data_IF_700436776009
#
_entry.id   IF_700436776009
#
_cell.length_a   1.000
_cell.length_b   1.000
_cell.length_c   1.000
_cell.angle_alpha   90.00
_cell.angle_beta   90.00
_cell.angle_gamma   90.00
#
_symmetry.space_group_name_H-M   'P 1'
#
loop_
_entity.id
_entity.type
_entity.pdbx_description
1 polymer ?
#
# COMPACT_ATOMS: atom_id res chain seq x y z
N UNK A 1 -11.85 -4.90 -16.39
CA UNK A 1 -10.52 -5.04 -15.67
C UNK A 1 -9.98 -6.76 -15.85
N UNK A 2 -10.81 -7.57 -15.08
CA UNK A 2 -10.47 -8.96 -15.50
C UNK A 2 -9.92 -9.65 -16.56
N UNK A 3 -11.21 -9.03 -17.24
CA UNK A 3 -11.02 -9.25 -18.71
C UNK A 3 -9.50 -9.24 -19.11
N UNK A 4 -9.29 -7.89 -19.23
CA UNK A 4 -8.11 -7.63 -20.10
C UNK A 4 -6.59 -8.53 -19.31
N UNK A 5 -6.33 -8.42 -18.08
CA UNK A 5 -5.68 -9.57 -16.92
C UNK A 5 -5.33 -11.03 -17.76
N UNK A 6 -6.29 -11.22 -18.03
CA UNK A 6 -6.59 -12.84 -18.41
C UNK A 6 -5.74 -12.65 -19.74
N UNK A 7 -5.53 -11.69 -20.40
CA UNK A 7 -5.04 -11.73 -21.96
C UNK A 7 -3.13 -11.48 -21.73
N UNK A 8 -3.05 -11.35 -20.16
CA UNK A 8 -1.40 -11.09 -19.96
C UNK A 8 -1.09 -12.52 -20.12
N UNK A 9 0.14 -12.92 -20.39
CA UNK A 9 1.18 -13.90 -19.89
C UNK A 9 1.54 -14.10 -18.57
N UNK A 10 1.22 -15.12 -17.53
CA UNK A 10 1.15 -15.45 -16.37
C UNK A 10 3.15 -15.53 -15.77
N UNK A 11 2.87 -14.82 -14.54
CA UNK A 11 4.23 -15.48 -13.55
C UNK A 11 3.87 -16.11 -12.38
N UNK A 12 4.85 -17.55 -12.09
CA UNK A 12 4.35 -17.62 -10.82
C UNK A 12 5.05 -17.00 -9.37
N UNK A 13 4.42 -16.67 -8.15
CA UNK A 13 5.50 -16.26 -7.00
C UNK A 13 6.84 -16.67 -6.85
N UNK A 14 6.66 -18.10 -7.57
CA UNK A 14 8.42 -18.86 -7.18
C UNK A 14 9.21 -18.08 -8.44
N UNK A 15 8.93 -17.51 -9.55
CA UNK A 15 9.32 -16.81 -10.71
C UNK A 15 9.89 -15.36 -10.25
N UNK A 16 9.10 -14.83 -9.36
CA UNK A 16 8.64 -13.71 -8.63
C UNK A 16 9.77 -13.66 -7.85
N UNK A 17 9.89 -14.64 -7.13
CA UNK A 17 11.13 -14.55 -5.68
C UNK A 17 12.55 -14.02 -6.59
N UNK A 18 12.75 -14.53 -7.90
CA UNK A 18 13.74 -13.95 -8.91
C UNK A 18 14.11 -12.95 -9.61
N UNK A 19 13.17 -11.61 -8.98
CA UNK A 19 13.14 -10.53 -9.68
C UNK A 19 13.80 -9.81 -8.57
N UNK A 20 14.99 -9.49 -8.63
CA UNK A 20 16.18 -8.57 -7.38
C UNK A 20 15.71 -7.64 -8.36
N UNK A 21 15.70 -6.52 -7.71
CA UNK A 21 15.51 -5.06 -7.92
C UNK A 21 16.96 -4.12 -6.45
N UNK A 22 17.85 -4.55 -7.21
CA UNK A 22 19.16 -4.35 -6.28
C UNK A 22 18.79 -2.60 -5.68
N UNK A 23 19.18 -1.58 -6.24
CA UNK A 23 19.09 0.10 -6.20
C UNK A 23 17.72 0.70 -6.72
N UNK A 24 16.82 0.01 -5.56
CA UNK A 24 15.53 -0.42 -6.19
C UNK A 24 15.31 1.69 -5.81
N UNK A 25 14.08 2.34 -6.91
CA UNK A 25 13.92 3.23 -7.40
C UNK A 25 12.07 3.09 -6.65
N UNK A 26 10.77 3.77 -5.69
CA UNK A 26 9.74 3.09 -5.61
C UNK A 26 9.09 4.96 -5.77
N UNK A 27 8.32 5.04 -6.56
CA UNK A 27 7.67 5.75 -6.84
C UNK A 27 5.96 5.40 -6.95
N UNK A 28 5.10 5.79 -6.37
CA UNK A 28 3.52 5.71 -6.00
C UNK A 28 2.99 6.97 -7.10
N UNK A 29 1.92 5.92 -7.32
CA UNK A 29 0.79 7.04 -8.56
C UNK A 29 -0.68 6.70 -8.16
N UNK A 30 -1.37 7.39 -7.83
CA UNK A 30 -2.65 7.79 -8.18
C UNK A 30 -3.54 8.02 -9.18
N UNK A 31 -4.48 6.86 -9.73
CA UNK A 31 -5.57 7.29 -10.89
C UNK A 31 -6.79 6.60 -10.63
N UNK A 32 -7.60 6.55 -11.42
CA UNK A 32 -9.18 5.87 -11.49
C UNK A 32 -8.64 4.59 -12.35
N UNK A 33 -10.22 3.80 -11.49
CA UNK A 33 -10.34 2.28 -12.92
C UNK A 33 -10.28 2.67 -13.97
N UNK A 34 -11.06 3.22 -14.51
CA UNK A 34 -10.91 3.34 -16.13
C UNK A 34 -9.44 4.10 -16.52
N UNK A 35 -8.71 4.70 -15.86
CA UNK A 35 -7.64 4.99 -16.43
C UNK A 35 -6.42 3.82 -16.12
N UNK A 36 -6.76 2.77 -15.25
CA UNK A 36 -6.17 1.68 -14.80
C UNK A 36 -6.10 1.01 -16.15
N UNK A 37 -7.29 0.54 -16.63
CA UNK A 37 -7.81 -0.39 -17.97
C UNK A 37 -7.08 -0.27 -18.86
N UNK A 38 -7.38 1.02 -19.62
CA UNK A 38 -6.30 1.77 -20.30
C UNK A 38 -4.40 1.43 -20.10
N UNK A 39 -4.23 1.47 -19.31
CA UNK A 39 -2.86 1.02 -18.25
C UNK A 39 -2.89 -0.13 -18.72
N UNK A 40 -3.40 -1.64 -18.17
CA UNK A 40 -3.55 -2.11 -18.66
C UNK A 40 -3.45 -3.04 -19.90
N UNK A 41 -4.61 -2.61 -21.04
CA UNK A 41 -4.33 -2.66 -22.07
C UNK A 41 -3.25 -2.38 -23.36
N UNK A 42 -2.31 -1.46 -22.84
CA UNK A 42 -1.58 -0.75 -23.30
C UNK A 42 0.32 -1.38 -23.00
N UNK A 43 -0.24 -1.68 -21.75
CA UNK A 43 0.87 -2.80 -20.97
C UNK A 43 1.24 -4.33 -21.13
N UNK A 44 0.07 -4.34 -21.55
CA UNK A 44 -0.03 -5.86 -21.89
C UNK A 44 1.47 -7.16 -22.90
N UNK A 45 1.65 -5.92 -23.71
CA UNK A 45 2.49 -6.85 -24.47
C UNK A 45 3.94 -6.74 -24.02
N UNK A 46 4.71 -5.75 -22.46
CA UNK A 46 5.67 -5.39 -22.18
C UNK A 46 5.67 -6.56 -20.42
N UNK A 47 4.65 -6.50 -20.47
CA UNK A 47 4.17 -7.18 -18.91
C UNK A 47 3.46 -8.54 -18.71
N UNK A 48 4.07 -9.65 -17.55
CA UNK A 48 3.72 -10.58 -16.66
C UNK A 48 3.12 -9.98 -15.81
N UNK A 49 1.84 -10.57 -15.59
CA UNK A 49 0.70 -10.96 -14.45
C UNK A 49 1.03 -12.02 -13.55
N UNK A 50 1.66 -11.77 -11.77
CA UNK A 50 0.96 -12.65 -11.44
C UNK A 50 0.09 -13.18 -10.88
N UNK A 51 0.82 -14.70 -11.13
CA UNK A 51 -0.64 -15.52 -10.76
C UNK A 51 -0.27 -16.62 -9.64
N UNK A 52 -1.42 -16.70 -9.01
CA UNK A 52 -1.27 -17.46 -7.45
C UNK A 52 -2.38 -18.04 -7.41
N UNK A 53 -2.15 -19.45 -7.47
CA UNK A 53 -3.23 -20.64 -7.56
C UNK A 53 -4.63 -20.18 -8.72
N UNK A 54 -3.98 -19.50 -9.82
CA UNK A 54 -5.09 -19.41 -10.97
C UNK A 54 -5.54 -17.73 -10.20
N UNK A 55 -5.40 -17.34 -9.46
CA UNK A 55 -6.11 -15.94 -9.24
C UNK A 55 -4.79 -14.52 -9.55
N UNK A 56 -4.89 -13.56 -10.22
CA UNK A 56 -4.25 -12.37 -10.73
C UNK A 56 -4.77 -11.45 -9.65
N UNK A 57 -5.75 -11.30 -8.86
CA UNK A 57 -5.99 -10.15 -7.87
C UNK A 57 -6.02 -10.53 -6.57
N UNK A 58 -5.29 -10.38 -5.91
CA UNK A 58 -5.01 -10.91 -4.44
C UNK A 58 -6.04 -10.08 -3.45
N UNK A 59 -6.60 -10.86 -2.49
CA UNK A 59 -6.90 -10.16 -1.60
C UNK A 59 -5.69 -10.01 -0.14
N UNK A 60 -6.18 -8.48 0.12
CA UNK A 60 -5.27 -8.11 1.27
C UNK A 60 -5.61 -7.36 2.72
N UNK A 61 -5.19 -7.88 3.87
CA UNK A 61 -5.97 -7.46 5.08
C UNK A 61 -4.16 -6.87 5.73
N UNK A 62 -4.38 -5.69 6.21
CA UNK A 62 -3.34 -5.00 6.47
C UNK A 62 -4.07 -4.59 8.02
N UNK A 63 -3.50 -4.31 9.47
CA UNK A 63 -3.73 -3.87 10.59
C UNK A 63 -2.68 -2.89 11.08
N UNK A 64 -2.90 -1.60 11.69
CA UNK A 64 -1.83 -1.01 12.09
C UNK A 64 -2.29 -0.35 13.25
N UNK A 65 -0.98 -0.44 14.39
CA UNK A 65 -0.89 -0.11 15.61
C UNK A 65 -0.69 1.59 15.28
N UNK A 66 -1.19 2.02 16.55
CA UNK A 66 -0.44 3.70 17.19
C UNK A 66 -0.62 3.70 18.28
N UNK A 67 -0.60 4.71 19.05
CA UNK A 67 -0.39 5.46 20.28
C UNK A 67 -1.32 5.65 20.18
N UNK A 68 -1.89 5.91 21.78
CA UNK A 68 -3.43 6.56 21.98
C UNK A 68 -3.08 8.17 21.27
N UNK A 69 -2.73 8.89 21.28
CA UNK A 69 -2.15 10.03 20.96
C UNK A 69 -1.99 10.48 19.43
N UNK A 70 -1.96 9.02 18.88
CA UNK A 70 -2.02 9.05 17.60
C UNK A 70 -0.57 9.87 16.91
N UNK A 71 0.84 9.05 17.55
CA UNK A 71 2.12 9.62 17.90
C UNK A 71 2.40 9.28 16.61
N UNK A 72 2.71 8.26 15.60
CA UNK A 72 2.90 7.62 14.34
C UNK A 72 2.19 8.66 13.10
N UNK A 73 1.82 8.93 13.32
CA UNK A 73 0.42 9.42 12.47
C UNK A 73 0.98 11.01 12.23
N UNK A 74 1.39 11.49 13.99
CA UNK A 74 1.40 13.01 13.31
C UNK A 74 2.90 13.28 13.32
N UNK A 75 3.72 12.19 12.92
CA UNK A 75 5.13 12.20 12.88
C UNK A 75 5.63 12.35 11.40
N UNK A 76 4.13 11.35 10.46
CA UNK A 76 4.32 11.10 8.92
C UNK A 76 3.46 12.65 8.86
N UNK A 77 2.40 13.15 9.41
CA UNK A 77 1.56 14.44 9.21
C UNK A 77 2.67 16.00 8.93
N UNK A 78 3.80 15.49 9.94
CA UNK A 78 4.68 16.64 10.31
C UNK A 78 5.44 16.64 9.01
N UNK A 79 5.95 15.54 8.42
CA UNK A 79 6.98 14.84 7.16
C UNK A 79 8.56 14.87 8.33
N UNK A 80 8.04 14.65 9.31
CA UNK A 80 9.49 14.15 10.34
C UNK A 80 10.44 13.03 8.91
N UNK A 81 11.26 12.90 8.91
CA UNK A 81 12.10 12.23 8.24
C UNK A 81 12.35 10.76 9.04
N UNK A 82 12.70 10.33 9.97
CA UNK A 82 12.92 9.31 10.88
C UNK A 82 11.35 8.81 11.75
N UNK A 83 10.79 7.72 10.87
CA UNK A 83 9.37 7.60 11.60
C UNK A 83 9.26 6.11 11.03
N UNK A 84 8.30 5.71 12.12
CA UNK A 84 7.91 4.10 12.18
C UNK A 84 6.80 3.80 11.68
N UNK A 85 6.31 2.77 11.06
CA UNK A 85 5.16 1.98 11.49
C UNK A 85 4.83 0.78 11.80
N UNK A 86 4.02 0.39 12.25
CA UNK A 86 3.72 -0.98 13.17
C UNK A 86 2.73 -1.56 12.47
N UNK A 87 2.63 -2.66 11.74
CA UNK A 87 1.50 -3.22 11.33
C UNK A 87 1.51 -4.78 11.36
N UNK A 88 0.49 -5.45 11.37
CA UNK A 88 0.19 -6.83 11.06
C UNK A 88 -0.59 -7.31 9.47
N UNK A 89 0.34 -7.54 8.62
CA UNK A 89 -0.06 -7.76 7.03
C UNK A 89 -0.62 -9.22 6.88
N UNK A 90 -1.61 -9.28 6.51
CA UNK A 90 -2.24 -11.01 6.04
C UNK A 90 -2.77 -10.84 4.74
N UNK A 91 -1.69 -12.01 4.07
CA UNK A 91 -2.52 -12.67 2.78
C UNK A 91 -3.29 -13.72 2.50
N UNK A 92 -4.48 -12.90 2.71
CA UNK A 92 -6.04 -13.75 2.54
C UNK A 92 -5.61 -15.19 2.00
N UNK A 93 -5.22 -14.86 0.54
CA UNK A 93 -5.32 -16.10 0.02
C UNK A 93 -4.07 -17.46 0.60
N UNK A 94 -3.28 -16.90 0.90
CA UNK A 94 -2.45 -17.84 1.26
C UNK A 94 -2.15 -17.84 3.09
N UNK A 95 -3.68 -17.81 3.87
CA UNK A 95 -3.41 -17.53 5.20
C UNK A 95 -2.38 -17.14 6.04
N UNK A 96 -1.42 -16.28 5.20
CA UNK A 96 0.23 -16.18 5.79
C UNK A 96 -0.34 -14.70 6.56
N UNK A 97 0.01 -14.43 8.22
CA UNK A 97 0.61 -13.49 8.26
C UNK A 97 1.85 -12.85 8.93
N UNK A 98 1.84 -12.06 8.59
CA UNK A 98 3.28 -10.94 9.20
C UNK A 98 2.99 -9.68 10.49
N UNK A 99 4.16 -9.65 11.66
CA UNK A 99 3.82 -8.58 12.20
C UNK A 99 5.17 -7.82 11.69
N UNK A 100 5.12 -6.72 11.20
CA UNK A 100 6.03 -5.95 10.28
C UNK A 100 6.10 -4.81 10.87
N UNK A 101 7.51 -3.95 11.00
CA UNK A 101 7.77 -2.69 11.25
C UNK A 101 8.79 -2.33 10.54
N UNK A 102 8.12 -1.15 9.83
CA UNK A 102 8.72 -0.15 9.04
C UNK A 102 9.27 0.92 9.12
N UNK A 103 11.19 0.96 9.14
CA UNK A 103 11.51 1.97 10.01
C UNK A 103 12.10 3.05 8.63
N UNK A 104 11.67 3.90 8.61
CA UNK A 104 12.11 5.43 7.59
C UNK A 104 13.52 6.52 8.26
N UNK A 105 14.35 6.46 7.53
CA UNK A 105 15.36 7.03 8.41
C UNK A 105 15.59 8.40 7.65
N UNK A 106 16.54 9.12 7.73
CA UNK A 106 16.83 10.67 7.53
C UNK A 106 17.47 10.81 5.98
N UNK A 107 18.06 9.38 5.55
CA UNK A 107 18.60 9.63 4.54
C UNK A 107 17.79 8.94 2.84
N UNK A 108 16.31 8.98 4.17
CA UNK A 108 14.78 8.74 2.94
C UNK A 108 14.84 7.32 3.12
N UNK A 109 15.90 5.89 3.16
CA UNK A 109 16.26 4.69 2.75
C UNK A 109 14.76 4.18 4.08
N UNK A 110 13.89 2.88 3.66
CA UNK A 110 13.10 2.46 4.41
C UNK A 110 14.14 0.88 5.21
N UNK A 111 13.91 0.80 6.01
CA UNK A 111 14.22 -0.56 6.37
C UNK A 111 12.65 -1.69 6.60
N UNK A 112 13.24 -2.82 6.80
CA UNK A 112 11.55 -3.89 7.23
C UNK A 112 12.22 -4.83 8.07
N UNK A 113 11.68 -4.98 9.09
CA UNK A 113 11.76 -6.53 9.90
C UNK A 113 10.04 -6.47 10.19
N UNK A 114 10.41 -8.07 10.51
CA UNK A 114 9.01 -8.88 9.76
C UNK A 114 9.69 -10.60 10.95
N UNK A 115 8.52 -10.84 11.51
CA UNK A 115 8.32 -12.16 12.19
C UNK A 115 7.10 -12.46 11.75
N UNK A 116 7.20 -13.83 12.17
CA UNK A 116 5.69 -14.34 11.50
C UNK A 116 4.57 -14.04 12.54
N UNK A 117 3.25 -14.07 12.50
CA UNK A 117 2.19 -13.55 13.09
C UNK A 117 1.16 -14.45 13.57
N UNK A 118 1.16 -15.10 14.42
CA UNK A 118 0.24 -16.30 15.49
C UNK A 118 -0.94 -15.60 16.07
N UNK A 119 -2.25 -15.50 15.67
CA UNK A 119 -2.61 -14.66 16.51
C UNK A 119 -2.28 -15.47 18.07
N UNK A 120 -2.85 -14.79 19.19
CA UNK A 120 -2.77 -15.01 20.41
C UNK A 120 -1.01 -15.62 20.70
N UNK A 121 -0.38 -15.33 20.03
CA UNK A 121 1.32 -15.34 20.55
C UNK A 121 1.25 -13.70 21.17
N UNK A 122 1.34 -13.62 22.09
CA UNK A 122 1.50 -11.90 22.56
C UNK A 122 2.88 -12.26 22.84
N UNK A 123 3.19 -13.25 23.31
CA UNK A 123 4.71 -13.01 24.16
C UNK A 123 5.99 -12.31 23.08
N UNK A 124 5.25 -13.38 21.88
CA UNK A 124 6.30 -13.08 21.01
C UNK A 124 6.71 -11.53 20.05
N UNK A 125 5.23 -11.32 19.72
CA UNK A 125 4.95 -9.75 19.27
C UNK A 125 5.61 -8.70 20.04
N UNK A 126 5.37 -8.60 21.51
CA UNK A 126 5.67 -7.75 22.38
C UNK A 126 7.32 -8.00 22.70
N UNK A 127 7.76 -9.32 22.75
CA UNK A 127 9.33 -9.10 22.69
C UNK A 127 9.46 -8.16 21.13
N UNK A 128 9.03 -8.86 19.88
CA UNK A 128 9.80 -8.22 18.31
C UNK A 128 9.34 -6.52 18.53
N UNK A 129 8.56 -6.20 19.21
CA UNK A 129 8.00 -4.74 19.20
C UNK A 129 9.11 -4.38 20.16
N UNK A 130 9.41 -4.49 21.16
CA UNK A 130 9.94 -3.55 22.22
C UNK A 130 11.22 -4.14 21.74
N UNK A 131 12.16 -4.57 21.09
CA UNK A 131 13.40 -4.90 20.77
C UNK A 131 13.27 -3.79 19.60
N UNK A 132 12.64 -3.65 18.46
CA UNK A 132 12.55 -3.77 16.87
C UNK A 132 12.22 -2.16 16.95
N UNK A 133 11.02 -1.69 17.50
CA UNK A 133 10.19 -0.17 17.59
C UNK A 133 10.76 0.56 18.49
N UNK A 134 10.55 2.00 18.41
CA UNK A 134 11.03 2.98 19.19
C UNK A 134 9.21 3.45 20.25
N UNK A 135 9.01 2.54 20.30
CA UNK A 135 7.48 2.57 21.23
C UNK A 135 7.39 1.24 21.37
N UNK A 136 7.40 1.11 23.01
CA UNK A 136 6.91 -0.05 23.81
C UNK A 136 5.38 -0.42 23.01
N UNK A 137 5.27 -2.11 23.65
CA UNK A 137 3.91 -2.52 22.90
C UNK A 137 2.80 -2.31 23.89
N UNK A 138 3.05 -2.06 25.02
CA UNK A 138 1.46 -1.46 26.25
C UNK A 138 1.38 0.26 25.65
N UNK A 139 2.12 0.55 24.81
CA UNK A 139 1.97 2.35 24.58
C UNK A 139 0.86 2.25 22.99
N UNK A 140 0.58 0.70 22.42
CA UNK A 140 0.48 0.38 21.48
C UNK A 140 -1.11 -0.06 21.69
N UNK A 141 -2.23 0.41 20.64
CA UNK A 141 -3.23 -0.19 20.13
C UNK A 141 -3.57 -0.65 18.87
N UNK A 142 -4.17 -1.11 18.60
CA UNK A 142 -4.88 -1.81 16.87
C UNK A 142 -5.73 -0.96 16.75
N UNK A 143 -5.35 0.20 15.95
CA UNK A 143 -6.20 1.38 15.49
C UNK A 143 -6.77 1.39 13.82
N UNK A 144 -6.31 1.14 13.16
CA UNK A 144 -6.79 1.20 11.53
C UNK A 144 -7.25 0.07 10.97
N UNK A 145 -7.39 -0.62 10.36
CA UNK A 145 -7.90 -2.15 9.46
C UNK A 145 -7.76 -1.45 7.78
N UNK A 146 -7.39 -1.91 7.00
CA UNK A 146 -7.14 -1.55 5.78
C UNK A 146 -7.28 -3.08 4.74
N UNK A 147 -8.39 -3.06 4.06
CA UNK A 147 -8.90 -4.41 3.18
C UNK A 147 -8.19 -3.61 1.60
N UNK A 148 -7.71 -4.27 0.88
CA UNK A 148 -7.88 -4.15 -0.80
C UNK A 148 -7.43 -5.45 -1.48
N UNK A 149 -7.50 -5.10 -3.19
CA UNK A 149 -7.19 -5.91 -3.78
C UNK A 149 -5.69 -5.82 -4.44
N UNK A 150 -5.16 -6.64 -4.95
CA UNK A 150 -4.04 -5.54 -5.26
C UNK A 150 -3.44 -7.03 -6.45
N UNK A 151 -3.55 -6.59 -7.57
CA UNK A 151 -2.35 -7.10 -9.09
C UNK A 151 -1.16 -6.32 -8.95
N UNK A 152 0.21 -7.85 -9.41
CA UNK A 152 1.59 -7.56 -9.64
C UNK A 152 1.62 -7.93 -10.80
N UNK A 153 2.21 -6.78 -11.58
CA UNK A 153 2.82 -7.12 -13.26
C UNK A 153 4.15 -7.31 -12.99
N UNK A 154 4.85 -7.94 -13.47
CA UNK A 154 6.48 -7.78 -13.91
C UNK A 154 6.82 -7.70 -14.98
N UNK A 155 7.68 -6.46 -15.75
CA UNK A 155 8.01 -6.38 -17.21
C UNK A 155 8.72 -7.68 -17.61
N UNK A 156 8.99 -8.32 -18.86
CA UNK A 156 9.47 -9.52 -19.66
C UNK A 156 11.32 -9.48 -19.41
N UNK A 157 11.62 -7.87 -18.78
CA UNK A 157 12.79 -8.13 -18.81
C UNK A 157 13.40 -8.07 -17.20
N UNK A 158 12.18 -8.43 -16.75
CA UNK A 158 12.82 -8.49 -15.00
C UNK A 158 13.32 -7.50 -14.11
N UNK A 159 13.18 -6.36 -14.83
CA UNK A 159 13.86 -4.97 -14.34
C UNK A 159 12.52 -4.15 -13.28
N UNK A 160 11.95 -4.60 -13.76
CA UNK A 160 11.05 -3.59 -12.43
C UNK A 160 9.48 -4.36 -12.24
N UNK A 161 8.82 -3.80 -11.34
CA UNK A 161 7.43 -4.61 -10.97
C UNK A 161 6.55 -3.65 -10.50
N UNK A 162 5.35 -3.34 -10.89
CA UNK A 162 3.96 -2.86 -10.74
C UNK A 162 3.34 -3.56 -9.50
N UNK A 163 2.84 -3.08 -8.51
CA UNK A 163 2.16 -3.43 -7.41
C UNK A 163 0.87 -2.55 -7.68
N UNK A 164 -0.47 -2.97 -8.05
CA UNK A 164 -1.52 -1.99 -8.29
C UNK A 164 -2.90 -2.48 -7.40
N UNK A 165 -2.99 -1.57 -6.26
CA UNK A 165 -4.15 -1.49 -5.45
C UNK A 165 -5.13 -1.18 -5.69
N UNK A 166 -6.60 -1.94 -5.57
CA UNK A 166 -7.66 -1.68 -6.05
C UNK A 166 -8.65 -2.16 -4.77
N UNK A 167 -9.88 -1.26 -4.90
CA UNK A 167 -10.92 -1.73 -3.83
C UNK A 167 -10.10 -1.45 -2.14
N UNK A 168 -9.80 -0.21 -1.96
CA UNK A 168 -9.31 -0.09 -0.12
C UNK A 168 -10.82 0.29 0.16
N UNK A 169 -11.17 -0.01 1.76
CA UNK A 169 -11.46 -0.29 2.24
C UNK A 169 -10.92 0.09 3.71
N UNK A 170 -11.25 1.16 4.28
CA UNK A 170 -10.77 1.40 6.28
C UNK A 170 -11.87 1.38 7.04
N UNK A 171 -11.25 0.64 8.77
CA UNK A 171 -11.91 0.65 9.34
C UNK A 171 -11.07 0.61 10.51
N UNK A 172 -11.47 2.29 11.23
CA UNK A 172 -10.93 2.37 12.56
C UNK A 172 -11.47 1.90 13.45
N UNK A 173 -10.82 1.32 14.63
CA UNK A 173 -11.27 0.32 15.46
C UNK A 173 -11.15 1.41 16.96
N UNK A 174 -10.95 2.36 16.71
CA UNK A 174 -11.34 3.26 18.21
C UNK A 174 -12.67 3.94 18.15
N UNK A 175 -13.21 4.31 17.38
CA UNK A 175 -14.40 5.07 16.79
C UNK A 175 -15.58 4.28 16.04
N UNK A 176 -15.37 3.30 15.40
CA UNK A 176 -15.78 1.75 15.13
C UNK A 176 -16.18 2.89 13.30
N UNK A 177 -15.71 3.67 12.57
CA UNK A 177 -15.87 5.01 11.21
C UNK A 177 -15.17 3.91 10.46
N UNK A 178 -15.88 3.62 9.35
CA UNK A 178 -15.31 2.97 8.18
C UNK A 178 -15.70 3.98 6.87
N UNK A 179 -14.67 3.82 6.48
CA UNK A 179 -14.35 4.73 4.50
C UNK A 179 -14.59 3.65 3.55
N UNK A 180 -15.23 3.57 2.80
CA UNK A 180 -14.93 2.92 1.40
C UNK A 180 -14.25 3.66 0.52
N UNK A 181 -13.30 3.44 -0.71
CA UNK A 181 -12.43 4.65 -1.12
C UNK A 181 -12.84 4.46 -2.30
N UNK A 182 -13.50 3.94 -2.93
CA UNK A 182 -14.45 3.47 -4.51
C UNK A 182 -13.67 3.99 -5.82
N UNK A 183 -13.16 3.16 -6.89
CA UNK A 183 -12.81 3.85 -7.80
C UNK A 183 -11.42 4.19 -8.12
N UNK A 184 -10.72 4.51 -6.97
CA UNK A 184 -9.23 4.89 -6.57
C UNK A 184 -8.35 3.80 -6.52
N UNK A 185 -7.27 3.89 -7.18
CA UNK A 185 -6.40 2.78 -7.96
C UNK A 185 -4.82 3.50 -7.70
N UNK A 186 -4.60 2.59 -6.53
CA UNK A 186 -3.07 2.85 -6.05
C UNK A 186 -1.84 2.21 -6.66
N UNK A 187 -1.22 2.83 -7.50
CA UNK A 187 0.40 2.38 -8.72
C UNK A 187 1.22 2.71 -7.36
N UNK A 188 1.99 1.30 -7.34
CA UNK A 188 3.30 1.38 -6.50
C UNK A 188 4.47 0.69 -7.79
N UNK A 189 4.90 1.92 -8.13
CA UNK A 189 5.79 1.16 -9.36
C UNK A 189 7.40 0.93 -8.68
N UNK A 190 8.50 0.38 -8.83
CA UNK A 190 9.43 -0.09 -8.81
C UNK A 190 10.23 -0.87 -9.15
N UNK A 191 11.69 0.36 -9.75
CA UNK A 191 12.26 -0.22 -10.96
C UNK A 191 13.86 -0.14 -10.10
N UNK A 192 14.47 -1.00 -10.80
CA UNK A 192 16.11 -1.30 -10.79
C UNK A 192 17.13 0.25 -11.39
N UNK A 193 17.45 1.20 -10.56
CA UNK A 193 18.37 2.69 -10.80
C UNK A 193 17.72 3.15 -11.86
N UNK A 194 18.22 3.07 -12.90
CA UNK A 194 18.16 4.39 -14.18
C UNK A 194 17.82 2.99 -15.51
N UNK A 195 17.72 1.78 -15.26
CA UNK A 195 17.05 1.02 -16.53
C UNK A 195 16.10 1.70 -17.08
N UNK A 196 15.89 1.74 -18.14
CA UNK A 196 14.60 1.79 -19.54
C UNK A 196 13.63 1.26 -18.62
N UNK A 197 12.18 2.26 -18.68
CA UNK A 197 11.15 1.74 -17.80
C UNK A 197 9.98 2.09 -18.30
N UNK A 198 8.97 1.26 -19.55
CA UNK A 198 8.12 0.59 -20.15
C UNK A 198 6.62 1.62 -19.52
N UNK A 199 6.87 1.36 -18.65
CA UNK A 199 5.83 1.42 -17.39
C UNK A 199 5.91 3.43 -17.24
N UNK A 200 6.77 3.88 -17.08
CA UNK A 200 7.03 5.07 -17.04
C UNK A 200 6.89 5.99 -18.29
N UNK A 201 6.79 5.33 -19.74
CA UNK A 201 6.16 6.39 -20.83
C UNK A 201 4.84 6.05 -21.00
N UNK A 202 4.41 4.79 -20.41
CA UNK A 202 2.65 5.02 -20.62
C UNK A 202 2.33 5.48 -19.94
N UNK A 203 2.20 5.71 -18.65
CA UNK A 203 2.32 6.58 -17.50
C UNK A 203 1.77 8.10 -17.54
N UNK A 204 3.07 8.39 -18.43
CA UNK A 204 3.26 10.01 -18.50
C UNK A 204 2.00 9.88 -20.26
N UNK A 205 1.84 8.96 -20.78
CA UNK A 205 0.73 9.47 -22.27
C UNK A 205 -0.23 9.03 -21.64
N UNK A 206 -0.52 8.52 -20.67
CA UNK A 206 -1.90 8.68 -19.72
C UNK A 206 -1.99 9.64 -18.76
N UNK A 207 -1.12 10.83 -18.84
CA UNK A 207 -1.14 12.04 -17.55
C UNK A 207 -1.33 11.27 -16.36
N UNK A 208 -0.38 10.36 -15.79
CA UNK A 208 -0.87 9.84 -14.82
C UNK A 208 0.79 10.44 -13.48
N UNK A 209 0.55 11.16 -12.78
CA UNK A 209 1.75 11.02 -11.96
C UNK A 209 2.08 11.51 -10.71
N UNK A 210 3.46 10.77 -10.27
CA UNK A 210 3.61 10.70 -8.77
C UNK A 210 2.95 11.57 -7.95
N UNK A 211 2.25 10.43 -7.10
CA UNK A 211 1.53 11.12 -6.11
C UNK A 211 2.30 10.24 -4.90
N UNK A 212 2.03 11.08 -3.83
CA UNK A 212 2.28 10.60 -2.60
C UNK A 212 1.27 10.13 -1.69
N UNK A 213 0.94 8.68 -1.51
CA UNK A 213 -0.15 8.39 -1.08
C UNK A 213 0.42 7.33 0.15
N UNK A 214 -0.13 7.20 1.29
CA UNK A 214 -0.26 6.65 2.63
C UNK A 214 -1.21 5.98 3.06
N UNK A 215 -1.76 4.32 2.73
CA UNK A 215 -3.37 3.75 3.49
C UNK A 215 -3.17 3.83 4.39
N UNK A 216 -2.29 4.30 5.38
CA UNK A 216 -2.35 3.94 6.79
C UNK A 216 -2.83 5.33 7.11
N UNK A 217 -2.16 6.77 6.51
CA UNK A 217 -2.61 8.36 6.97
C UNK A 217 -3.38 8.59 6.03
N UNK A 218 -4.20 8.30 4.98
CA UNK A 218 -5.29 8.09 4.17
C UNK A 218 -6.40 7.44 5.19
N UNK A 219 -6.33 6.35 5.39
CA UNK A 219 -7.14 5.55 6.64
C UNK A 219 -7.49 6.33 8.03
N UNK A 220 -6.44 6.80 8.48
CA UNK A 220 -6.62 7.53 10.16
C UNK A 220 -7.48 8.91 9.48
N UNK A 221 -6.82 9.85 8.25
CA UNK A 221 -7.07 11.21 7.89
C UNK A 221 -8.82 10.82 7.80
N UNK A 222 -9.54 9.97 6.94
CA UNK A 222 -10.52 9.80 6.31
C UNK A 222 -11.94 8.76 7.73
N UNK A 223 -11.22 8.28 8.53
CA UNK A 223 -11.95 7.71 9.87
C UNK A 223 -12.00 8.56 11.01
N UNK A 224 -11.56 9.62 10.98
CA UNK A 224 -11.34 10.48 12.20
C UNK A 224 -11.16 11.75 12.18
N UNK A 225 -12.17 12.50 12.72
CA UNK A 225 -12.36 13.78 12.23
C UNK A 225 -11.41 14.74 13.16
N UNK A 226 -10.96 14.22 14.17
CA UNK A 226 -10.51 15.27 15.18
C UNK A 226 -9.21 15.06 14.97
N UNK A 227 -8.58 14.20 14.11
CA UNK A 227 -7.38 14.49 13.74
C UNK A 227 -6.58 15.36 12.85
N UNK A 228 -5.90 16.10 13.29
CA UNK A 228 -5.01 16.95 12.41
C UNK A 228 -4.88 16.52 11.12
N UNK A 229 -5.44 17.22 10.07
CA UNK A 229 -5.55 16.83 8.19
C UNK A 229 -5.06 17.86 7.43
N UNK A 230 -4.70 19.17 7.96
CA UNK A 230 -4.40 20.51 7.14
C UNK A 230 -3.44 19.90 6.01
N UNK A 231 -2.17 19.32 6.17
CA UNK A 231 -1.10 18.60 5.41
C UNK A 231 -1.45 17.35 4.78
N UNK A 232 -2.31 17.00 4.89
CA UNK A 232 -3.56 15.75 3.61
C UNK A 232 -4.57 16.54 2.87
N UNK A 233 -4.65 17.90 3.11
CA UNK A 233 -6.37 18.50 2.53
C UNK A 233 -5.88 18.56 0.91
N UNK A 234 -4.70 18.32 0.03
CA UNK A 234 -4.55 18.03 -1.11
C UNK A 234 -4.87 16.64 -1.77
N UNK A 235 -4.73 15.77 -0.81
CA UNK A 235 -4.70 14.16 -0.94
C UNK A 235 -6.25 13.61 -0.82
N UNK A 236 -6.79 13.82 0.12
CA UNK A 236 -8.14 14.26 0.97
C UNK A 236 -8.83 15.14 -0.28
N UNK A 237 -8.95 16.07 -1.23
CA UNK A 237 -9.70 16.56 -2.43
C UNK A 237 -9.61 15.50 -3.38
N UNK A 238 -7.94 15.06 -3.55
CA UNK A 238 -7.59 14.09 -4.78
C UNK A 238 -9.24 13.05 -4.41
N UNK A 239 -8.73 12.21 -3.21
CA UNK A 239 -9.48 11.27 -2.96
C UNK A 239 -10.74 11.69 -3.36
N UNK A 240 -11.84 12.57 -3.24
CA UNK A 240 -12.54 12.82 -3.13
C UNK A 240 -13.39 13.01 -4.77
N UNK A 241 -12.42 13.40 -5.48
CA UNK A 241 -12.44 13.70 -6.64
C UNK A 241 -12.59 12.62 -7.83
N UNK A 242 -11.72 11.50 -7.54
CA UNK A 242 -11.44 10.31 -7.57
C UNK A 242 -12.94 9.56 -7.59
N UNK A 243 -13.63 9.65 -6.36
CA UNK A 243 -14.07 8.62 -5.70
C UNK A 243 -16.09 8.78 -6.14
N UNK A 244 -15.74 10.34 -6.57
CA UNK A 244 -17.70 10.64 -6.90
C UNK A 244 -18.28 10.38 -5.86
N UNK A 245 -17.47 10.73 -4.53
CA UNK A 245 -18.31 10.87 -3.16
C UNK A 245 -19.08 11.92 -3.30
N UNK A 246 -20.29 12.13 -4.47
CA UNK A 246 -21.40 12.81 -3.76
C UNK A 246 -21.55 12.72 -2.44
N UNK A 247 -21.57 13.65 -1.21
CA UNK A 247 -22.40 14.22 -0.62
C UNK A 247 -22.56 12.76 0.78
N UNK A 248 -21.50 12.92 1.82
CA UNK A 248 -21.72 12.37 2.97
C UNK A 248 -20.30 12.21 3.77
N UNK A 249 -19.12 12.38 3.23
CA UNK A 249 -18.38 13.00 3.87
C UNK A 249 -18.02 14.10 4.22
N UNK A 250 -18.89 14.67 5.46
CA UNK A 250 -18.44 15.80 6.14
C UNK A 250 -16.56 16.14 6.39
N UNK A 251 -16.14 16.66 5.79
CA UNK A 251 -14.92 16.54 6.49
C UNK A 251 -14.68 18.15 7.23
#
# INVERSE_FOLDING_TARGET
>A
MLEVLNTYETISLNEMKAVRLMNRIDTKYVTTMPMLIKLLEIAQPEYMVQSIDGSLNMPYYTLYFETDDAHMYMEHLRGRKRRQKIRIRKYVHSDTAFLEIKNKNNKGRTSKKRIDYIEGNTAEQEQFINEKANYAYSDLSKRIENKFSRITLVNKGKTERLTIDTDLRFHNLRNNESCAVEGLVIIEHKRDGNVYSPISAILNQLRIFPAKFSKYCMGMALTDSTLKRNRFKERLRMVRKICNVNNNINF
#
